data_IF_111198577359
#
_entry.id   IF_111198577359
#
_cell.length_a   1.000
_cell.length_b   1.000
_cell.length_c   1.000
_cell.angle_alpha   90.00
_cell.angle_beta   90.00
_cell.angle_gamma   90.00
#
_symmetry.space_group_name_H-M   'P 1'
#
loop_
_entity.id
_entity.type
_entity.pdbx_description
1 polymer ?
#
# COMPACT_ATOMS: atom_id res chain seq x y z
N UNK A 1 6.93 -23.39 -7.13
CA UNK A 1 6.64 -21.83 -6.49
C UNK A 1 6.60 -21.27 -8.03
N UNK A 2 5.60 -20.75 -8.05
CA UNK A 2 5.86 -19.42 -9.06
C UNK A 2 5.65 -18.53 -8.81
N UNK A 3 6.67 -18.00 -8.56
CA UNK A 3 7.15 -16.61 -8.55
C UNK A 3 6.03 -15.21 -9.35
N UNK A 4 5.28 -15.35 -8.94
CA UNK A 4 4.28 -14.15 -9.90
C UNK A 4 5.17 -12.77 -10.15
N UNK A 5 5.94 -12.97 -10.86
CA UNK A 5 6.90 -11.63 -11.34
C UNK A 5 5.86 -10.61 -12.36
N UNK A 6 5.15 -9.98 -11.39
CA UNK A 6 4.47 -8.66 -12.07
C UNK A 6 5.17 -7.99 -12.84
N UNK A 7 4.75 -7.93 -14.08
CA UNK A 7 5.75 -6.26 -14.93
C UNK A 7 5.01 -5.37 -14.13
N UNK A 8 5.98 -4.72 -12.90
CA UNK A 8 6.04 -3.30 -12.53
C UNK A 8 6.81 -2.48 -13.40
N UNK A 9 6.07 -2.72 -14.65
CA UNK A 9 6.33 -1.17 -15.50
C UNK A 9 4.48 -0.74 -15.26
N UNK A 10 4.11 0.04 -13.78
CA UNK A 10 3.54 0.90 -13.37
C UNK A 10 2.96 1.90 -14.74
N UNK A 11 1.85 1.73 -15.93
CA UNK A 11 1.67 2.65 -17.04
C UNK A 11 1.28 3.93 -15.83
N UNK A 12 0.85 4.28 -14.93
CA UNK A 12 0.32 5.49 -14.52
C UNK A 12 1.07 5.91 -13.18
N UNK A 13 2.60 6.55 -13.76
CA UNK A 13 3.41 7.30 -12.53
C UNK A 13 2.67 8.23 -12.61
N UNK A 14 2.13 9.00 -11.42
CA UNK A 14 1.39 10.32 -10.95
C UNK A 14 3.17 11.75 -11.20
N UNK A 15 2.74 12.61 -11.81
CA UNK A 15 3.74 13.29 -12.51
C UNK A 15 3.15 14.75 -11.90
N UNK A 16 1.76 15.22 -11.00
CA UNK A 16 1.56 16.27 -11.01
C UNK A 16 0.40 16.32 -11.75
N UNK A 17 -0.38 15.45 -13.03
CA UNK A 17 -1.40 15.66 -13.92
C UNK A 17 -1.88 14.74 -13.56
N UNK A 18 -3.25 15.04 -14.54
CA UNK A 18 -4.28 14.06 -14.46
C UNK A 18 -4.91 12.83 -13.26
N UNK A 19 -4.38 13.90 -12.04
CA UNK A 19 -4.98 13.20 -10.92
C UNK A 19 -5.84 12.33 -10.92
N UNK A 20 -7.11 12.74 -11.73
CA UNK A 20 -8.42 11.85 -11.55
C UNK A 20 -8.10 10.43 -12.39
N UNK A 21 -7.27 10.31 -13.29
CA UNK A 21 -7.11 9.08 -14.16
C UNK A 21 -6.46 8.28 -12.99
N UNK A 22 -4.75 9.29 -12.49
CA UNK A 22 -4.25 8.42 -11.73
C UNK A 22 -5.01 7.60 -10.55
N UNK A 23 -6.11 8.62 -9.78
CA UNK A 23 -6.60 8.16 -8.37
C UNK A 23 -7.66 6.72 -8.92
N UNK A 24 -8.44 7.00 -10.14
CA UNK A 24 -9.01 5.81 -10.36
C UNK A 24 -8.52 4.30 -10.50
N UNK A 25 -6.97 4.65 -11.42
CA UNK A 25 -6.28 3.24 -11.90
C UNK A 25 -5.41 2.96 -10.47
N UNK A 26 -4.82 4.01 -9.59
CA UNK A 26 -4.50 3.09 -8.54
C UNK A 26 -5.87 2.76 -7.18
N UNK A 27 -6.75 3.28 -7.34
CA UNK A 27 -7.80 2.48 -6.38
C UNK A 27 -7.75 1.01 -7.18
N UNK A 28 -8.11 1.11 -8.60
CA UNK A 28 -8.47 -0.27 -8.86
C UNK A 28 -7.29 -1.24 -9.05
N UNK A 29 -6.13 -0.72 -8.56
CA UNK A 29 -4.92 -1.45 -8.59
C UNK A 29 -5.15 -2.61 -6.96
N UNK A 30 -5.59 -1.06 -6.00
CA UNK A 30 -5.18 -1.16 -5.19
C UNK A 30 -6.64 -2.09 -4.13
N UNK A 31 -7.60 -2.27 -4.82
CA UNK A 31 -8.82 -3.04 -4.37
C UNK A 31 -8.21 -4.62 -5.40
N UNK A 32 -7.89 -4.36 -6.24
CA UNK A 32 -7.30 -5.97 -6.80
C UNK A 32 -6.70 -6.71 -5.92
N UNK A 33 -5.67 -6.18 -5.15
CA UNK A 33 -5.13 -6.65 -4.34
C UNK A 33 -5.46 -6.85 -2.52
N UNK A 34 -6.62 -6.25 -2.97
CA UNK A 34 -7.29 -6.00 -1.41
C UNK A 34 -6.53 -5.28 -0.20
N UNK A 35 -6.34 -4.30 -0.82
CA UNK A 35 -5.46 -2.97 0.09
C UNK A 35 -6.15 -1.98 0.35
N UNK A 36 -7.34 -1.81 -0.73
CA UNK A 36 -7.93 -0.72 -0.35
C UNK A 36 -8.30 -0.26 1.05
N UNK A 37 -8.68 -0.47 1.57
CA UNK A 37 -9.43 -0.56 3.10
C UNK A 37 -8.65 -0.78 3.97
N UNK A 38 -7.51 -1.33 3.59
CA UNK A 38 -5.71 -0.87 4.46
C UNK A 38 -5.70 0.72 4.17
N UNK A 39 -5.75 1.03 2.33
CA UNK A 39 -5.18 2.45 2.54
C UNK A 39 -5.96 3.71 3.30
N UNK A 40 -7.76 3.27 3.01
CA UNK A 40 -8.70 4.29 3.61
C UNK A 40 -8.80 4.13 5.38
N UNK A 41 -9.06 2.99 5.64
CA UNK A 41 -8.97 2.88 6.96
C UNK A 41 -7.82 3.17 7.84
N UNK A 42 -6.70 2.96 7.53
CA UNK A 42 -5.35 2.32 8.44
C UNK A 42 -5.69 2.25 9.55
N UNK A 43 -6.59 1.27 10.05
CA UNK A 43 -6.73 0.53 11.25
C UNK A 43 -5.05 0.24 11.73
N UNK A 44 -4.98 0.88 12.80
CA UNK A 44 -3.62 0.38 14.27
C UNK A 44 -3.67 -0.98 13.64
N UNK A 45 -2.38 -1.85 14.03
CA UNK A 45 -1.99 -2.97 13.73
C UNK A 45 -2.24 -2.91 15.35
N UNK A 46 -3.66 -3.89 16.05
CA UNK A 46 -3.30 -5.22 17.49
C UNK A 46 -2.24 -5.03 17.93
N UNK A 47 -2.29 -4.79 19.20
CA UNK A 47 -1.10 -4.61 20.22
C UNK A 47 -0.98 -6.08 20.15
N UNK A 48 0.32 -7.01 20.09
CA UNK A 48 0.21 -8.26 19.88
C UNK A 48 0.56 -8.69 21.80
N UNK A 49 -0.28 -9.67 22.48
CA UNK A 49 0.02 -9.78 23.67
C UNK A 49 1.28 -10.32 23.76
N UNK A 50 1.49 -10.69 25.51
CA UNK A 50 2.95 -11.02 25.69
C UNK A 50 2.66 -12.53 25.47
N UNK A 51 1.93 -13.57 25.48
CA UNK A 51 1.53 -14.90 24.64
C UNK A 51 0.66 -15.08 23.69
N UNK A 52 1.39 -14.47 22.69
CA UNK A 52 0.75 -14.98 21.90
C UNK A 52 0.45 -15.96 20.95
N UNK A 53 -0.97 -16.28 20.50
CA UNK A 53 -0.82 -17.91 19.70
C UNK A 53 -0.24 -17.62 18.23
N UNK A 54 -0.04 -18.93 17.68
CA UNK A 54 0.62 -18.73 16.45
C UNK A 54 -0.62 -18.76 15.05
N UNK A 55 -1.55 -18.14 15.68
CA UNK A 55 -2.53 -17.52 14.70
C UNK A 55 -2.82 -15.98 14.75
N UNK A 56 -2.55 -15.88 16.13
CA UNK A 56 -2.41 -14.20 16.52
C UNK A 56 -1.30 -13.77 15.38
N UNK A 57 -0.08 -14.35 16.04
CA UNK A 57 1.36 -14.23 15.02
C UNK A 57 1.33 -13.56 13.40
N UNK A 58 0.38 -14.98 13.08
CA UNK A 58 0.05 -14.62 11.73
C UNK A 58 -0.55 -13.94 10.91
N UNK A 59 -1.32 -13.84 11.64
CA UNK A 59 -2.53 -12.36 11.05
C UNK A 59 -1.81 -11.13 11.23
N UNK A 60 -1.39 -10.99 12.02
CA UNK A 60 -0.36 -9.27 12.57
C UNK A 60 0.66 -9.41 11.34
N UNK A 61 1.21 -10.61 10.95
CA UNK A 61 2.06 -10.40 9.89
C UNK A 61 1.48 -10.41 8.89
N UNK A 62 0.19 -10.74 8.42
CA UNK A 62 -0.01 -10.81 6.89
C UNK A 62 -0.78 -9.04 7.30
N UNK A 63 -1.41 -8.43 8.35
CA UNK A 63 -1.82 -7.09 8.37
C UNK A 63 -0.51 -5.89 7.94
N UNK A 64 0.67 -6.57 8.25
CA UNK A 64 2.10 -5.92 8.38
C UNK A 64 2.19 -6.03 7.19
N UNK A 65 2.65 -6.94 6.44
CA UNK A 65 2.50 -7.45 4.92
C UNK A 65 1.63 -6.50 3.52
N UNK A 66 0.42 -6.62 4.28
CA UNK A 66 -0.50 -5.41 3.78
C UNK A 66 -0.20 -4.38 3.58
N UNK A 67 -0.11 -3.19 4.59
CA UNK A 67 0.45 -2.53 4.89
C UNK A 67 1.53 -2.26 3.79
N UNK A 68 2.72 -2.92 4.25
CA UNK A 68 4.33 -2.78 3.87
C UNK A 68 3.69 -2.51 1.99
N UNK A 69 2.47 -3.59 1.49
CA UNK A 69 2.40 -3.69 0.19
C UNK A 69 1.64 -2.65 -0.49
N UNK A 70 0.52 -1.89 0.59
CA UNK A 70 0.01 -0.69 0.13
C UNK A 70 0.83 0.17 -0.08
N UNK A 71 1.94 1.11 0.55
CA UNK A 71 2.70 1.81 0.82
C UNK A 71 3.95 1.55 -0.52
N UNK A 72 3.86 0.02 -0.74
CA UNK A 72 5.43 0.06 -1.94
C UNK A 72 4.37 0.13 -3.45
N UNK A 73 2.92 -0.10 -3.76
CA UNK A 73 2.22 0.08 -5.00
C UNK A 73 2.20 1.82 -4.70
N UNK A 74 1.80 2.76 -3.52
CA UNK A 74 2.00 3.78 -3.69
C UNK A 74 3.18 4.86 -4.00
N UNK A 75 4.17 4.34 -3.55
CA UNK A 75 5.74 4.75 -4.09
C UNK A 75 6.13 4.44 -5.24
N UNK A 76 5.75 3.28 -5.88
CA UNK A 76 6.09 3.11 -7.33
C UNK A 76 4.85 3.49 -8.44
N UNK A 77 3.77 4.40 -7.96
CA UNK A 77 2.80 5.18 -8.57
C UNK A 77 3.13 6.65 -8.39
N UNK A 78 4.28 7.06 -8.35
CA UNK A 78 4.89 8.36 -8.55
C UNK A 78 5.87 8.98 -9.15
N UNK A 79 5.99 9.80 -9.50
CA UNK A 79 7.59 10.01 -9.99
C UNK A 79 7.79 10.33 -9.18
N UNK A 80 9.73 10.40 -9.25
CA UNK A 80 10.74 10.90 -8.39
C UNK A 80 11.23 12.18 -7.32
N UNK A 81 10.30 13.34 -8.62
CA UNK A 81 9.47 14.43 -7.80
C UNK A 81 8.60 14.62 -6.81
N UNK A 82 7.98 13.54 -6.48
CA UNK A 82 6.72 13.93 -5.30
C UNK A 82 7.40 12.08 -4.34
N UNK A 83 8.30 11.30 -4.84
CA UNK A 83 8.81 10.45 -3.75
C UNK A 83 9.32 11.25 -2.49
N UNK A 84 9.84 11.76 -2.24
CA UNK A 84 10.51 12.45 -0.84
C UNK A 84 8.76 12.97 -0.15
N UNK A 85 7.80 13.40 -0.82
CA UNK A 85 6.37 13.38 -0.34
C UNK A 85 5.98 12.44 0.05
N UNK A 86 5.85 11.26 -0.49
CA UNK A 86 5.10 9.97 0.01
C UNK A 86 6.17 9.07 1.17
N UNK A 87 7.51 9.48 0.82
CA UNK A 87 8.37 9.02 2.06
C UNK A 87 8.26 9.65 3.44
N UNK A 88 7.47 11.04 3.17
CA UNK A 88 7.96 11.50 4.72
C UNK A 88 6.39 10.85 5.07
N UNK A 89 5.48 10.10 4.64
CA UNK A 89 3.98 9.67 4.71
C UNK A 89 4.78 8.74 5.76
N UNK A 90 4.28 8.77 6.87
CA UNK A 90 4.27 7.24 7.90
C UNK A 90 3.08 6.19 7.89
N UNK A 91 2.02 6.20 7.01
CA UNK A 91 0.79 5.59 6.76
C UNK A 91 0.29 5.98 4.77
N UNK A 92 -0.26 4.88 4.59
CA UNK A 92 -0.58 4.32 3.20
C UNK A 92 -1.56 5.53 3.08
N UNK A 93 -2.26 5.97 4.12
CA UNK A 93 -3.56 7.02 4.14
C UNK A 93 -2.93 8.23 3.63
N UNK A 94 -2.20 8.72 4.55
CA UNK A 94 -1.54 10.24 4.32
C UNK A 94 -0.57 10.03 3.34
N UNK A 95 -0.31 9.49 2.26
CA UNK A 95 0.38 8.76 1.09
C UNK A 95 -0.72 9.01 0.24
N UNK A 96 -1.96 8.50 0.79
CA UNK A 96 -3.62 8.61 -0.42
C UNK A 96 -4.22 10.18 -0.37
N UNK A 97 -3.90 10.98 0.73
CA UNK A 97 -4.52 11.89 0.74
C UNK A 97 -3.64 12.98 0.27
#
# INVERSE_FOLDING_TARGET
MSSNNLPFNTPFTFTGENYQIWSVNMQAILEAYELWETVTEDKPLDVVPANPTLAQIKFNNQEKAKKSKAKFFMQNAVADTFLYKIMACKTAKEAWD
#
